data_IF_840243124309
#
_entry.id   IF_840243124309
#
_cell.length_a   1.000
_cell.length_b   1.000
_cell.length_c   1.000
_cell.angle_alpha   90.00
_cell.angle_beta   90.00
_cell.angle_gamma   90.00
#
_symmetry.space_group_name_H-M   'P 1'
#
loop_
_entity.id
_entity.type
_entity.pdbx_description
1 polymer ?
#
# COMPACT_ATOMS: atom_id res chain seq x y z
N UNK A 1 -23.12 8.46 -12.23
CA UNK A 1 -24.06 8.34 -12.75
C UNK A 1 -23.65 7.06 -13.94
N UNK A 2 -25.12 6.63 -14.00
CA UNK A 2 -24.71 5.12 -14.57
C UNK A 2 -25.35 5.08 -15.98
N UNK A 3 -24.50 4.85 -17.13
CA UNK A 3 -25.31 4.69 -18.37
C UNK A 3 -26.08 3.51 -18.57
N UNK A 4 -26.51 3.65 -20.07
CA UNK A 4 -27.48 2.56 -20.26
C UNK A 4 -27.20 1.61 -20.84
N UNK A 5 -25.98 1.89 -21.45
CA UNK A 5 -25.39 0.09 -21.69
C UNK A 5 -24.81 0.16 -19.96
N UNK A 6 -24.59 -1.08 -19.78
CA UNK A 6 -23.74 -1.40 -18.78
C UNK A 6 -22.30 -2.51 -19.70
N UNK A 7 -21.51 -1.35 -20.41
CA UNK A 7 -20.09 -2.07 -20.33
C UNK A 7 -19.34 -2.48 -19.18
N UNK A 8 -19.12 -3.36 -19.38
CA UNK A 8 -17.91 -4.09 -18.57
C UNK A 8 -17.20 -2.74 -17.56
N UNK A 9 -17.37 -2.43 -17.33
CA UNK A 9 -16.40 -0.60 -16.58
C UNK A 9 -14.96 -1.59 -16.88
N UNK A 10 -13.76 -0.96 -17.57
CA UNK A 10 -12.85 -1.62 -17.21
C UNK A 10 -11.72 -0.85 -16.46
N UNK A 11 -12.47 -0.90 -15.07
CA UNK A 11 -12.19 0.29 -14.40
C UNK A 11 -11.50 0.01 -12.83
N UNK A 12 -11.41 -1.55 -13.12
CA UNK A 12 -11.05 -2.63 -11.68
C UNK A 12 -10.43 -1.84 -10.60
N UNK A 13 -9.23 -1.00 -10.94
CA UNK A 13 -7.67 -0.32 -10.82
C UNK A 13 -8.74 1.15 -10.10
N UNK A 14 -9.36 1.58 -10.78
CA UNK A 14 -9.83 3.40 -10.47
C UNK A 14 -10.96 3.58 -9.69
N UNK A 15 -11.58 2.42 -9.11
CA UNK A 15 -12.61 2.62 -8.08
C UNK A 15 -12.52 2.49 -6.97
N UNK A 16 -11.19 2.30 -6.16
CA UNK A 16 -10.89 2.32 -4.94
C UNK A 16 -10.18 3.26 -4.55
N UNK A 17 -10.52 3.80 -3.75
CA UNK A 17 -10.09 5.05 -3.15
C UNK A 17 -9.88 4.80 -1.14
N UNK A 18 -8.67 4.93 -1.02
CA UNK A 18 -8.77 4.54 1.04
C UNK A 18 -8.26 6.05 1.31
N UNK A 19 -8.64 6.34 2.47
CA UNK A 19 -8.78 7.90 3.23
C UNK A 19 -8.53 7.14 4.31
N UNK A 20 -7.14 8.07 5.34
CA UNK A 20 -6.48 8.08 6.86
C UNK A 20 -6.71 9.05 7.20
N UNK A 21 -6.75 9.12 8.78
CA UNK A 21 -6.92 11.23 9.34
C UNK A 21 -5.13 11.19 10.32
N UNK A 22 -4.61 11.33 10.26
CA UNK A 22 -3.68 12.04 10.84
C UNK A 22 -3.87 12.22 12.00
N UNK A 23 -2.95 12.32 13.71
CA UNK A 23 -3.07 12.41 14.98
C UNK A 23 -3.56 13.97 15.00
N UNK A 24 -2.91 15.00 13.90
CA UNK A 24 -3.77 16.52 13.60
C UNK A 24 -4.77 16.64 12.88
N UNK A 25 -4.89 15.53 12.13
CA UNK A 25 -6.11 15.99 11.50
C UNK A 25 -6.14 16.13 9.94
N UNK A 26 -4.82 15.86 9.50
CA UNK A 26 -4.36 15.84 8.12
C UNK A 26 -4.87 14.46 7.74
N UNK A 27 -5.78 14.87 6.25
CA UNK A 27 -6.49 14.06 5.50
C UNK A 27 -5.19 13.13 4.69
N UNK A 28 -5.12 11.61 4.62
CA UNK A 28 -4.43 11.45 3.59
C UNK A 28 -5.41 10.41 2.01
N UNK A 29 -4.92 10.54 0.98
CA UNK A 29 -5.78 9.70 0.34
C UNK A 29 -4.71 9.40 -0.57
N UNK A 30 -5.36 7.21 -1.05
CA UNK A 30 -4.63 6.74 -1.71
C UNK A 30 -5.34 5.68 -2.58
N UNK A 31 -5.06 6.15 -3.74
CA UNK A 31 -5.85 5.00 -4.99
C UNK A 31 -4.78 4.65 -5.90
N UNK A 32 -5.56 3.88 -7.31
CA UNK A 32 -4.61 3.56 -8.31
C UNK A 32 -5.21 4.15 -9.17
N UNK A 33 -4.02 5.03 -9.91
CA UNK A 33 -4.76 5.84 -11.47
C UNK A 33 -4.91 4.67 -12.34
N UNK A 34 -5.51 6.03 -13.35
CA UNK A 34 -6.02 5.33 -14.90
C UNK A 34 -5.02 4.38 -15.90
N UNK A 35 -3.63 5.13 -15.12
CA UNK A 35 -2.08 4.43 -15.84
C UNK A 35 -1.54 3.15 -15.20
N UNK A 36 -2.65 2.31 -13.61
CA UNK A 36 -2.52 1.02 -13.29
C UNK A 36 -1.49 1.84 -12.11
N UNK A 37 -1.17 2.91 -11.74
CA UNK A 37 0.13 3.10 -10.73
C UNK A 37 -0.44 3.66 -9.39
N UNK A 38 0.08 3.37 -8.17
CA UNK A 38 -0.42 3.70 -6.48
C UNK A 38 -0.29 5.16 -6.88
N UNK A 39 -1.31 6.40 -6.46
CA UNK A 39 -0.90 7.39 -6.07
C UNK A 39 -1.37 7.92 -4.35
N UNK A 40 -0.78 8.39 -4.40
CA UNK A 40 -1.18 9.65 -3.27
C UNK A 40 -1.27 10.83 -2.60
N UNK A 41 -1.90 11.77 -2.24
CA UNK A 41 -2.15 12.72 -2.05
C UNK A 41 -2.67 13.31 -0.50
N UNK A 42 -2.55 14.53 0.09
CA UNK A 42 -2.67 14.83 0.93
C UNK A 42 -3.98 16.37 1.35
N UNK A 43 -3.83 16.79 1.98
CA UNK A 43 -5.00 17.50 2.62
C UNK A 43 -4.62 18.02 4.51
N UNK A 44 -4.11 19.28 4.45
CA UNK A 44 -4.27 19.85 5.74
C UNK A 44 -4.59 20.65 6.28
N UNK A 45 -5.91 21.02 5.53
CA UNK A 45 -7.19 22.18 5.42
C UNK A 45 -8.38 20.90 5.96
N UNK A 46 -8.55 19.68 6.25
CA UNK A 46 -9.84 18.73 6.46
C UNK A 46 -10.40 18.95 5.22
N UNK A 47 -9.80 18.50 3.80
CA UNK A 47 -10.14 18.29 2.57
C UNK A 47 -10.29 19.63 1.92
N UNK A 48 -10.46 20.98 2.19
CA UNK A 48 -10.53 21.90 1.50
C UNK A 48 -9.75 21.90 0.03
N UNK A 49 -8.34 21.69 0.20
CA UNK A 49 -7.57 21.47 -0.67
C UNK A 49 -6.53 20.25 -0.11
N UNK A 50 -5.89 20.01 -1.94
CA UNK A 50 -4.64 19.20 -1.77
C UNK A 50 -3.54 19.00 -2.41
N UNK A 51 -2.77 18.63 -2.08
CA UNK A 51 -1.76 18.42 -2.49
C UNK A 51 -1.48 17.98 -4.15
N UNK A 52 -0.60 18.29 -4.88
CA UNK A 52 -0.29 17.45 -6.22
C UNK A 52 -0.41 16.01 -5.74
N UNK A 53 -0.78 15.20 -6.57
CA UNK A 53 -0.38 13.61 -6.38
C UNK A 53 0.48 13.54 -6.83
N UNK A 54 1.02 12.13 -5.98
CA UNK A 54 2.39 11.65 -6.16
C UNK A 54 2.84 10.42 -6.69
N UNK A 55 3.16 9.80 -7.55
CA UNK A 55 3.10 8.15 -7.59
C UNK A 55 4.27 7.21 -6.24
N UNK A 56 3.52 6.64 -5.84
CA UNK A 56 4.60 6.09 -4.74
C UNK A 56 5.06 4.82 -4.99
N UNK A 57 4.84 4.38 -6.09
CA UNK A 57 5.43 2.96 -6.87
C UNK A 57 7.19 2.85 -6.94
N UNK A 58 7.67 2.00 -6.44
CA UNK A 58 9.12 2.05 -6.55
C UNK A 58 9.43 1.70 -8.02
N UNK A 59 10.79 2.37 -8.42
CA UNK A 59 11.31 2.10 -9.44
C UNK A 59 11.84 0.91 -10.07
N UNK A 60 11.04 0.14 -9.81
CA UNK A 60 11.56 -1.55 -10.58
C UNK A 60 10.61 -2.08 -11.35
N UNK A 61 10.06 -0.85 -12.05
CA UNK A 61 8.83 -1.07 -13.56
C UNK A 61 7.79 -2.07 -13.37
N UNK A 62 7.00 -1.50 -12.55
CA UNK A 62 5.17 -1.98 -12.25
C UNK A 62 4.59 -1.90 -13.93
N UNK A 63 4.37 -2.93 -14.09
CA UNK A 63 3.10 -2.89 -15.03
C UNK A 63 1.61 -2.69 -14.72
N UNK A 64 1.31 -2.94 -13.11
CA UNK A 64 0.06 -2.81 -12.51
C UNK A 64 -0.06 -2.73 -11.28
N UNK A 65 -0.47 -2.23 -10.36
CA UNK A 65 -0.77 -2.08 -9.38
C UNK A 65 -2.80 -2.37 -8.75
N UNK A 66 -2.67 -2.62 -7.77
CA UNK A 66 -4.31 -2.80 -7.28
C UNK A 66 -4.37 -2.99 -5.58
N UNK A 67 -5.61 -2.60 -5.55
CA UNK A 67 -5.93 -3.40 -3.61
C UNK A 67 -5.09 -1.82 -2.75
N UNK A 68 -5.22 -1.04 -2.71
CA UNK A 68 -4.75 0.42 -2.18
C UNK A 68 -5.27 -0.38 -0.84
N UNK A 69 -4.31 0.39 0.48
CA UNK A 69 -4.44 0.43 1.79
C UNK A 69 -3.26 1.12 2.27
N UNK A 70 -3.96 2.36 3.25
CA UNK A 70 -3.53 3.44 3.82
C UNK A 70 -3.98 3.46 5.12
N UNK A 71 -2.67 3.91 6.11
CA UNK A 71 -2.45 4.32 7.36
C UNK A 71 -1.82 5.72 7.75
N UNK A 72 -2.05 6.60 8.86
CA UNK A 72 -1.20 7.22 8.62
C UNK A 72 -1.35 7.48 10.40
N UNK A 73 0.20 7.85 10.77
CA UNK A 73 0.44 7.76 12.15
C UNK A 73 0.27 9.50 13.13
N UNK A 74 1.60 9.72 13.42
CA UNK A 74 1.63 11.33 13.77
C UNK A 74 1.64 12.08 12.39
N UNK A 75 1.86 13.34 12.77
CA UNK A 75 1.90 14.67 11.94
C UNK A 75 2.80 14.02 10.55
N UNK A 76 2.38 14.10 9.79
CA UNK A 76 3.96 14.03 8.73
C UNK A 76 4.36 12.37 8.31
N UNK A 77 3.53 11.40 9.06
CA UNK A 77 3.90 10.26 8.85
C UNK A 77 3.25 9.68 8.26
N UNK A 78 3.42 8.31 7.41
CA UNK A 78 2.71 7.52 6.79
C UNK A 78 2.81 6.38 5.87
N UNK A 79 2.08 5.16 5.97
CA UNK A 79 2.52 4.04 5.42
C UNK A 79 1.56 3.60 4.58
N UNK A 80 1.21 2.91 3.39
CA UNK A 80 0.80 2.23 2.47
C UNK A 80 0.79 1.11 1.80
N UNK A 81 -0.11 0.07 1.80
CA UNK A 81 0.19 -1.36 1.36
C UNK A 81 -0.17 -1.50 0.15
N UNK A 82 0.08 -1.85 -0.92
CA UNK A 82 -0.80 -2.42 -2.45
C UNK A 82 0.04 -3.99 -2.90
N UNK A 83 -0.48 -4.04 -3.94
CA UNK A 83 0.27 -5.43 -5.03
C UNK A 83 0.31 -4.58 -6.16
N UNK A 84 1.34 -5.54 -6.88
CA UNK A 84 2.03 -5.00 -7.90
C UNK A 84 2.50 -5.87 -8.75
N UNK A 85 2.57 -5.81 -9.90
CA UNK A 85 2.86 -6.88 -11.14
C UNK A 85 3.97 -6.11 -11.25
N UNK A 86 5.56 -6.74 -11.99
CA UNK A 86 6.33 -6.04 -12.46
C UNK A 86 6.32 -6.75 -13.74
N UNK A 87 6.74 -5.91 -14.75
CA UNK A 87 6.73 -5.82 -16.48
C UNK A 87 7.00 -7.22 -16.85
N UNK A 88 6.26 -8.23 -17.16
CA UNK A 88 7.20 -9.56 -17.72
C UNK A 88 6.26 -10.56 -18.56
N UNK A 89 6.89 -11.81 -18.82
CA UNK A 89 5.97 -12.41 -19.63
C UNK A 89 5.49 -13.64 -18.51
N UNK A 90 5.37 -13.51 -17.50
CA UNK A 90 4.36 -14.10 -16.50
C UNK A 90 3.79 -13.07 -15.54
N UNK A 91 2.62 -12.97 -15.49
CA UNK A 91 2.11 -12.21 -14.33
C UNK A 91 2.34 -12.74 -12.98
N UNK A 92 3.09 -12.13 -12.51
CA UNK A 92 3.74 -12.50 -10.65
C UNK A 92 3.30 -11.04 -9.80
N UNK A 93 2.75 -11.46 -9.59
CA UNK A 93 2.00 -10.50 -8.05
C UNK A 93 2.54 -10.44 -7.25
N UNK A 94 3.64 -9.78 -6.34
CA UNK A 94 3.81 -9.22 -4.92
C UNK A 94 3.24 -8.30 -3.99
N UNK A 95 3.44 -8.14 -2.88
CA UNK A 95 3.11 -7.40 -1.78
C UNK A 95 3.68 -6.25 -1.52
N UNK A 96 3.55 -5.18 -1.36
CA UNK A 96 4.60 -3.50 -1.62
C UNK A 96 4.55 -2.82 0.37
N UNK A 97 5.30 -2.40 0.63
CA UNK A 97 4.62 -1.59 1.63
C UNK A 97 5.81 -0.43 1.72
N UNK A 98 4.98 0.87 1.05
CA UNK A 98 5.45 2.06 1.35
C UNK A 98 5.35 2.89 2.57
N UNK A 99 6.52 3.44 3.13
CA UNK A 99 6.00 4.99 3.71
C UNK A 99 7.09 5.80 3.67
N UNK A 100 6.44 7.09 3.90
CA UNK A 100 7.26 8.25 4.06
C UNK A 100 7.29 8.54 5.75
N UNK A 101 7.99 9.53 6.27
CA UNK A 101 8.16 10.05 7.79
C UNK A 101 8.41 11.78 7.76
N UNK A 102 8.51 12.19 6.51
CA UNK A 102 8.00 13.60 6.20
C UNK A 102 7.24 13.84 5.05
N UNK A 103 6.51 13.35 5.12
CA UNK A 103 5.00 13.64 3.73
C UNK A 103 4.85 14.87 3.71
N UNK A 104 4.58 16.05 4.13
CA UNK A 104 4.73 17.34 3.94
C UNK A 104 5.90 17.68 2.67
N UNK A 105 6.86 17.44 3.43
CA UNK A 105 7.80 17.82 1.92
C UNK A 105 7.89 18.12 1.04
N UNK A 106 8.49 19.07 -0.10
CA UNK A 106 8.31 19.75 -1.33
C UNK A 106 8.66 18.46 -1.98
N UNK A 107 9.81 17.08 -1.41
CA UNK A 107 10.40 15.97 -2.10
C UNK A 107 10.29 15.02 -0.92
N UNK A 108 9.58 14.14 -0.03
CA UNK A 108 9.01 13.07 0.50
C UNK A 108 9.96 12.20 0.36
N UNK A 109 10.92 11.79 1.22
CA UNK A 109 11.43 10.27 0.94
C UNK A 109 10.33 9.01 1.13
N UNK A 110 10.13 8.52 -0.27
CA UNK A 110 9.32 7.53 0.15
C UNK A 110 10.60 5.59 0.21
N UNK A 111 9.93 4.88 0.77
CA UNK A 111 10.79 3.93 1.11
C UNK A 111 9.92 2.78 1.17
N UNK A 112 10.43 1.47 0.22
CA UNK A 112 9.59 0.94 -0.29
C UNK A 112 9.98 -0.50 -0.16
N UNK A 113 9.58 -1.87 0.43
CA UNK A 113 9.93 -3.15 0.75
C UNK A 113 8.66 -3.89 0.05
N UNK A 114 9.04 -4.81 -0.80
CA UNK A 114 8.51 -5.93 -0.92
C UNK A 114 8.62 -6.78 0.28
N UNK A 115 7.11 -7.77 0.35
CA UNK A 115 7.05 -7.94 1.40
C UNK A 115 7.31 -9.84 1.66
N UNK A 116 6.98 -10.31 0.17
CA UNK A 116 7.71 -11.53 -0.16
C UNK A 116 8.55 -11.61 -1.13
N UNK A 117 9.13 -13.02 -0.77
CA UNK A 117 10.49 -12.91 -1.49
C UNK A 117 10.28 -13.53 -2.95
N UNK A 118 11.10 -13.00 -3.99
CA UNK A 118 10.96 -13.28 -5.30
C UNK A 118 10.45 -14.76 -6.34
N UNK A 119 10.76 -15.79 -4.56
CA UNK A 119 10.55 -17.16 -5.53
C UNK A 119 8.98 -17.73 -4.44
N UNK A 120 8.38 -16.54 -4.21
CA UNK A 120 7.21 -17.22 -3.01
C UNK A 120 6.16 -15.87 -3.40
N UNK A 121 5.78 -15.62 -4.57
CA UNK A 121 4.99 -14.70 -4.85
C UNK A 121 3.43 -14.73 -4.51
N UNK A 122 2.82 -13.79 -4.33
CA UNK A 122 1.12 -13.88 -3.60
C UNK A 122 0.54 -14.36 -4.71
N UNK A 123 0.27 -14.35 -5.54
CA UNK A 123 -0.71 -14.72 -6.88
C UNK A 123 0.21 -14.88 -8.43
N UNK A 124 0.34 -15.69 -9.15
CA UNK A 124 0.89 -16.20 -10.72
C UNK A 124 -0.74 -16.62 -11.38
N UNK A 125 -1.79 -16.10 -11.28
CA UNK A 125 -3.18 -16.75 -12.28
C UNK A 125 -3.36 -15.25 -12.61
N UNK A 126 -3.67 -15.09 -14.22
CA UNK A 126 -3.87 -14.23 -15.32
C UNK A 126 -4.94 -13.30 -14.67
N UNK A 127 -5.31 -12.34 -14.84
CA UNK A 127 -6.23 -12.17 -14.94
C UNK A 127 -6.56 -11.05 -13.39
N UNK A 128 -5.81 -11.04 -12.71
CA UNK A 128 -5.74 -10.31 -10.54
C UNK A 128 -6.44 -9.24 -10.69
N UNK A 129 -7.19 -8.42 -12.08
CA UNK A 129 -8.27 -7.26 -11.51
C UNK A 129 -10.01 -7.89 -11.11
N UNK A 130 -10.26 -8.82 -12.40
CA UNK A 130 -10.88 -9.51 -12.65
C UNK A 130 -11.34 -10.89 -11.38
N UNK A 131 -10.11 -11.59 -11.04
CA UNK A 131 -10.21 -12.64 -10.60
C UNK A 131 -9.54 -12.55 -8.72
N UNK A 132 -9.97 -11.11 -8.64
CA UNK A 132 -9.16 -10.35 -7.51
C UNK A 132 -7.73 -10.95 -7.33
N UNK A 133 -6.73 -10.95 -7.84
CA UNK A 133 -5.52 -11.83 -8.04
C UNK A 133 -5.63 -13.03 -6.61
N UNK A 134 -6.38 -13.95 -7.14
CA UNK A 134 -6.61 -15.17 -7.24
C UNK A 134 -7.75 -15.53 -5.30
N UNK A 135 -8.49 -14.29 -5.23
CA UNK A 135 -9.64 -14.13 -4.31
C UNK A 135 -9.15 -13.19 -2.83
N UNK A 136 -7.36 -12.51 -3.30
CA UNK A 136 -6.53 -11.77 -2.28
C UNK A 136 -7.45 -10.34 -2.19
N UNK A 137 -8.62 -9.86 -3.53
CA UNK A 137 -8.51 -8.45 -3.46
C UNK A 137 -9.37 -7.47 -2.47
N UNK A 138 -10.14 -8.29 -1.41
CA UNK A 138 -10.58 -7.57 -0.20
C UNK A 138 -10.48 -8.24 1.00
N UNK A 139 -9.29 -8.46 1.52
CA UNK A 139 -9.04 -8.98 2.30
C UNK A 139 -7.50 -8.31 2.84
N UNK A 140 -6.92 -7.02 2.90
CA UNK A 140 -5.85 -6.60 3.11
C UNK A 140 -6.30 -5.23 4.34
N UNK A 141 -5.52 -5.21 5.19
CA UNK A 141 -5.45 -3.66 5.66
C UNK A 141 -4.24 -3.43 6.21
N UNK A 142 -4.00 -2.19 7.14
CA UNK A 142 -2.81 -1.81 7.51
C UNK A 142 -3.24 -1.13 8.66
N UNK A 143 -2.24 -1.47 9.57
CA UNK A 143 -2.28 -0.14 10.53
C UNK A 143 -1.12 -0.23 11.27
N UNK A 144 -1.10 1.26 12.37
CA UNK A 144 -0.32 1.72 12.88
C UNK A 144 -0.44 1.35 14.84
N UNK A 145 0.40 0.79 15.30
CA UNK A 145 0.97 0.52 16.67
C UNK A 145 1.05 1.64 17.55
N UNK A 146 0.98 1.17 18.78
CA UNK A 146 0.76 2.68 20.13
C UNK A 146 2.38 2.92 19.73
N UNK A 147 3.24 2.21 19.35
CA UNK A 147 4.85 2.33 19.30
C UNK A 147 4.75 2.82 18.11
N UNK A 148 4.15 3.21 17.25
CA UNK A 148 4.07 3.39 15.62
C UNK A 148 4.86 2.70 14.83
N UNK A 149 4.70 1.45 15.00
CA UNK A 149 4.97 0.39 13.97
C UNK A 149 4.14 0.02 12.81
N UNK A 150 4.08 -0.29 12.07
CA UNK A 150 3.21 -0.56 10.19
C UNK A 150 2.63 -1.87 10.79
N UNK A 151 1.45 -2.69 10.31
CA UNK A 151 0.98 -3.97 10.36
C UNK A 151 0.48 -3.79 9.61
N UNK A 152 1.05 -4.55 8.22
CA UNK A 152 0.10 -4.57 6.92
C UNK A 152 -0.24 -6.33 6.60
N UNK A 153 -1.45 -6.58 6.78
CA UNK A 153 -2.35 -7.96 6.31
C UNK A 153 -2.58 -8.12 5.71
N UNK A 154 -2.68 -9.52 5.31
CA UNK A 154 -3.19 -9.83 3.85
C UNK A 154 -3.44 -11.05 3.51
N UNK A 155 -4.00 -12.23 3.10
CA UNK A 155 -4.12 -13.05 2.52
C UNK A 155 -3.04 -13.47 1.06
N UNK A 156 -2.55 -14.95 1.98
CA UNK A 156 -1.36 -15.13 0.92
C UNK A 156 -2.46 -16.46 -0.28
N UNK A 157 -3.13 -16.20 -1.49
CA UNK A 157 -3.53 -17.38 -1.28
C UNK A 157 -3.26 -18.96 -2.37
N UNK A 158 -2.10 -18.57 -2.42
CA UNK A 158 -1.35 -19.79 -3.14
C UNK A 158 -1.37 -20.43 -2.11
N UNK A 159 -0.48 -19.97 -0.83
CA UNK A 159 -0.40 -21.23 0.23
C UNK A 159 -1.65 -21.39 1.22
N UNK A 160 -2.40 -20.43 1.34
CA UNK A 160 -3.80 -20.55 2.24
C UNK A 160 -3.87 -20.42 3.49
N UNK A 161 -2.82 -19.29 4.17
CA UNK A 161 -2.39 -18.66 5.00
C UNK A 161 -2.50 -17.31 4.69
N UNK A 162 -2.13 -16.39 6.39
CA UNK A 162 -2.51 -15.18 5.87
C UNK A 162 -0.88 -14.58 6.39
N UNK A 163 -0.65 -13.54 6.00
CA UNK A 163 0.54 -12.72 5.86
C UNK A 163 0.55 -11.51 7.07
N UNK A 164 1.39 -11.56 7.99
CA UNK A 164 1.49 -10.37 9.10
C UNK A 164 2.71 -9.68 8.52
N UNK A 165 2.82 -8.41 7.61
CA UNK A 165 4.03 -7.88 7.82
C UNK A 165 4.26 -7.05 8.68
N UNK A 166 5.48 -6.90 8.95
CA UNK A 166 5.61 -5.22 9.81
C UNK A 166 7.37 -5.02 9.81
N UNK A 167 8.02 -3.77 9.91
CA UNK A 167 9.38 -3.38 9.95
C UNK A 167 9.87 -4.48 11.51
N UNK A 168 11.03 -4.96 10.56
CA UNK A 168 12.32 -5.56 11.64
C UNK A 168 12.79 -4.79 12.25
N UNK A 169 13.38 -3.52 11.63
CA UNK A 169 14.14 -2.38 11.81
C UNK A 169 13.69 -1.61 10.79
N UNK A 170 12.69 -0.07 11.63
CA UNK A 170 12.65 0.82 11.11
C UNK A 170 12.10 2.20 11.32
N UNK A 171 11.74 2.81 11.13
CA UNK A 171 11.34 4.70 11.80
C UNK A 171 9.80 4.21 12.36
N UNK A 172 9.40 4.97 13.56
CA UNK A 172 8.03 4.80 14.12
C UNK A 172 7.81 6.12 13.32
N UNK A 173 6.08 5.66 13.02
CA UNK A 173 5.40 6.55 12.58
C UNK A 173 4.55 7.39 14.10
N UNK A 174 5.08 7.47 14.72
CA UNK A 174 4.75 7.73 16.30
C UNK A 174 5.96 8.78 16.39
N UNK A 175 5.11 9.78 17.73
CA UNK A 175 6.20 10.87 18.37
C UNK A 175 6.31 12.09 17.37
N UNK A 176 6.76 13.24 18.20
CA UNK A 176 7.53 14.77 17.62
C UNK A 176 8.39 14.27 16.99
N UNK A 177 9.23 13.79 17.06
CA UNK A 177 10.38 13.09 16.52
C UNK A 177 10.44 11.79 16.14
N UNK A 178 10.95 11.62 14.74
CA UNK A 178 11.41 10.14 14.27
C UNK A 178 12.30 9.55 14.59
N UNK A 179 11.89 8.33 15.45
CA UNK A 179 12.99 7.54 15.90
C UNK A 179 12.86 6.07 15.77
N UNK A 180 13.29 5.27 15.75
CA UNK A 180 14.14 4.11 15.28
C UNK A 180 12.93 3.51 16.47
N UNK A 181 12.33 2.33 15.67
CA UNK A 181 11.74 1.38 16.91
C UNK A 181 12.28 0.31 17.48
N UNK A 182 11.88 -0.28 18.49
CA UNK A 182 12.93 -1.35 19.17
C UNK A 182 13.13 -2.50 17.98
N UNK A 183 14.12 -3.08 17.79
CA UNK A 183 14.42 -3.95 16.64
C UNK A 183 13.46 -5.10 16.98
N UNK A 184 12.82 -5.96 15.87
CA UNK A 184 12.25 -7.55 15.75
C UNK A 184 12.98 -8.44 15.63
N UNK A 185 13.11 -9.68 15.74
CA UNK A 185 13.09 -10.40 15.19
C UNK A 185 12.41 -10.69 13.37
N UNK A 186 13.99 -10.81 12.42
CA UNK A 186 13.36 -11.10 10.93
C UNK A 186 12.28 -11.84 10.94
N UNK A 187 11.10 -11.84 10.26
CA UNK A 187 9.95 -12.37 9.34
C UNK A 187 10.55 -13.17 8.20
N UNK A 188 9.69 -14.28 8.07
CA UNK A 188 9.50 -15.00 6.85
C UNK A 188 9.36 -16.37 6.83
N UNK A 189 10.01 -17.40 5.76
CA UNK A 189 9.42 -19.17 6.10
C UNK A 189 9.68 -19.13 7.27
N UNK A 190 10.52 -19.01 8.06
CA UNK A 190 11.30 -19.20 9.46
C UNK A 190 10.06 -18.67 10.73
N UNK A 191 8.99 -18.29 10.29
CA UNK A 191 8.01 -18.29 11.40
C UNK A 191 6.46 -18.35 10.92
N UNK A 192 6.49 -19.20 10.28
CA UNK A 192 5.56 -20.05 9.69
C UNK A 192 5.13 -21.60 10.49
#
# INVERSE_FOLDING_TARGET
>A
LPTSESGTADTWNAEEAQVEVDSEGNVHAMWMGIDNMPYWSYSRDQGETWSNATMIAPPINLSGTGFPVVVAGDAGTVAFGYVGETEGDDEIWNAYLTYATDAFNETPLLTTVQLNGDDDPIDTVADCGYNRCGGLGDFLDIRVDEYGRAWFALSHNIADIGIFATFDVGPSLRGETITMLTPMPAGGPQTL
#
